data_IF_641842873826
#
_entry.id   IF_641842873826
#
_cell.length_a   1.000
_cell.length_b   1.000
_cell.length_c   1.000
_cell.angle_alpha   90.00
_cell.angle_beta   90.00
_cell.angle_gamma   90.00
#
_symmetry.space_group_name_H-M   'P 1'
#
loop_
_entity.id
_entity.type
_entity.pdbx_description
1 polymer ?
#
# COMPACT_ATOMS: atom_id res chain seq x y z
N UNK A 1 -32.58 42.17 13.99
CA UNK A 1 -32.14 41.14 12.60
C UNK A 1 -31.06 39.75 13.06
N UNK A 2 -31.28 39.21 13.08
CA UNK A 2 -30.23 37.54 12.71
C UNK A 2 -29.90 37.37 11.84
N UNK A 3 -28.69 37.49 11.05
CA UNK A 3 -28.11 36.90 10.11
C UNK A 3 -28.33 35.33 10.06
N UNK A 4 -29.39 35.04 9.11
CA UNK A 4 -28.92 33.15 9.35
C UNK A 4 -27.70 33.33 8.12
N UNK A 5 -26.67 32.89 8.89
CA UNK A 5 -25.71 32.29 7.75
C UNK A 5 -25.89 30.73 7.14
N UNK A 6 -25.94 30.90 5.96
CA UNK A 6 -26.22 29.61 6.15
C UNK A 6 -24.74 28.59 5.66
N UNK A 7 -24.68 27.64 6.59
CA UNK A 7 -23.78 26.84 6.29
C UNK A 7 -22.74 26.07 5.55
N UNK A 8 -21.71 26.91 4.91
CA UNK A 8 -20.62 26.91 4.31
C UNK A 8 -21.23 25.36 3.64
N UNK A 9 -21.63 24.66 2.30
CA UNK A 9 -21.39 23.35 2.05
C UNK A 9 -20.24 22.97 2.60
N UNK A 10 -20.07 21.37 3.03
CA UNK A 10 -19.35 20.32 3.42
C UNK A 10 -18.25 20.20 2.49
N UNK A 11 -16.93 20.90 2.69
CA UNK A 11 -15.90 20.44 1.56
C UNK A 11 -16.25 18.98 0.72
N UNK A 12 -16.53 19.12 -0.35
CA UNK A 12 -16.97 17.67 -1.28
C UNK A 12 -15.30 17.33 -1.15
N UNK A 13 -15.66 15.53 -0.56
CA UNK A 13 -14.53 15.14 -0.83
C UNK A 13 -13.92 14.58 -2.00
N UNK A 14 -13.29 14.37 -2.40
CA UNK A 14 -12.27 14.09 -3.46
C UNK A 14 -12.48 12.62 -3.66
N UNK A 15 -13.28 12.57 -4.68
CA UNK A 15 -13.78 11.26 -4.83
C UNK A 15 -12.68 10.52 -5.74
N UNK A 16 -11.89 10.93 -6.29
CA UNK A 16 -10.85 10.44 -7.05
C UNK A 16 -9.96 9.61 -6.14
N UNK A 17 -9.53 10.55 -5.55
CA UNK A 17 -8.48 9.81 -3.50
C UNK A 17 -9.47 8.32 -3.31
N UNK A 18 -10.86 8.21 -3.03
CA UNK A 18 -11.21 7.40 -2.60
C UNK A 18 -11.51 6.07 -3.50
N UNK A 19 -11.46 6.23 -4.93
CA UNK A 19 -11.59 5.56 -6.17
C UNK A 19 -10.52 4.77 -6.06
N UNK A 20 -9.38 5.67 -6.10
CA UNK A 20 -7.87 4.86 -6.35
C UNK A 20 -7.49 3.79 -5.34
N UNK A 21 -8.31 4.69 -3.73
CA UNK A 21 -7.82 3.52 -2.36
C UNK A 21 -8.82 2.37 -2.82
N UNK A 22 -10.28 2.53 -3.18
CA UNK A 22 -11.10 1.74 -3.55
C UNK A 22 -10.27 0.73 -4.87
N UNK A 23 -10.16 1.09 -5.75
CA UNK A 23 -9.57 0.20 -6.94
C UNK A 23 -7.82 -0.77 -6.10
N UNK A 24 -7.49 0.12 -5.48
CA UNK A 24 -6.15 -0.63 -5.04
C UNK A 24 -6.50 -1.68 -4.00
N UNK A 25 -7.68 -1.20 -3.09
CA UNK A 25 -8.62 -2.82 -2.25
C UNK A 25 -8.74 -3.66 -3.00
N UNK A 26 -8.65 -4.00 -4.18
CA UNK A 26 -9.51 -4.79 -4.95
C UNK A 26 -8.53 -5.93 -5.13
N UNK A 27 -7.40 -4.99 -5.40
CA UNK A 27 -5.98 -5.36 -6.08
C UNK A 27 -5.33 -6.42 -4.86
N UNK A 28 -5.29 -5.37 -3.53
CA UNK A 28 -4.86 -6.20 -2.53
C UNK A 28 -5.62 -7.20 -2.12
N UNK A 29 -6.91 -7.43 -2.09
CA UNK A 29 -7.96 -8.54 -1.97
C UNK A 29 -7.68 -9.80 -3.39
N UNK A 30 -7.05 -9.43 -4.46
CA UNK A 30 -6.38 -10.71 -5.20
C UNK A 30 -5.67 -10.57 -4.81
N UNK A 31 -3.96 -10.14 -4.27
CA UNK A 31 -2.74 -10.70 -4.17
C UNK A 31 -3.13 -11.67 -2.54
N UNK A 32 -3.72 -11.20 -1.72
CA UNK A 32 -4.55 -11.93 -0.96
C UNK A 32 -5.34 -13.56 -0.95
N UNK A 33 -5.99 -13.04 -1.90
CA UNK A 33 -5.99 -14.39 -2.45
C UNK A 33 -5.15 -15.70 -2.99
N UNK A 34 -4.36 -15.05 -3.86
CA UNK A 34 -3.72 -15.46 -4.17
C UNK A 34 -2.30 -16.25 -2.97
N UNK A 35 -2.33 -14.94 -2.21
CA UNK A 35 -1.50 -15.59 -0.48
C UNK A 35 -2.13 -16.84 0.07
N UNK A 36 -3.60 -16.69 -0.26
CA UNK A 36 -4.50 -17.72 0.91
C UNK A 36 -4.72 -19.42 0.09
N UNK A 37 -4.53 -19.26 -1.55
CA UNK A 37 -5.54 -20.63 -1.93
C UNK A 37 -3.94 -20.95 -3.00
N UNK A 38 -3.51 -19.64 -3.49
CA UNK A 38 -2.05 -20.51 -4.25
C UNK A 38 -0.74 -20.36 -3.55
N UNK A 39 -0.41 -20.55 -2.03
CA UNK A 39 0.70 -20.99 -1.15
C UNK A 39 1.69 -22.04 -1.81
N UNK A 40 1.23 -23.24 -2.72
CA UNK A 40 2.06 -24.00 -3.67
C UNK A 40 2.66 -23.45 -4.66
N UNK A 41 2.37 -22.36 -5.04
CA UNK A 41 2.76 -21.79 -6.18
C UNK A 41 3.46 -20.32 -5.84
N UNK A 42 4.21 -20.38 -4.56
CA UNK A 42 4.93 -19.25 -4.16
C UNK A 42 5.60 -18.42 -5.08
N UNK A 43 5.47 -17.13 -5.07
CA UNK A 43 6.17 -16.48 -6.14
C UNK A 43 7.39 -15.90 -5.44
N UNK A 44 8.63 -15.91 -5.26
CA UNK A 44 9.70 -14.58 -4.89
C UNK A 44 9.64 -13.11 -5.02
N UNK A 45 10.65 -12.52 -4.93
CA UNK A 45 10.75 -10.94 -5.22
C UNK A 45 12.06 -10.87 -5.46
N UNK A 46 12.59 -10.37 -6.33
CA UNK A 46 12.38 -10.96 -7.46
C UNK A 46 11.62 -11.91 -7.78
N UNK A 47 10.59 -11.71 -8.32
CA UNK A 47 9.94 -13.31 -9.32
C UNK A 47 10.33 -14.12 -10.43
N UNK A 48 11.04 -15.53 -9.73
CA UNK A 48 11.31 -16.35 -11.24
C UNK A 48 10.61 -16.34 -12.36
N UNK A 49 11.13 -15.91 -13.23
CA UNK A 49 10.20 -15.80 -14.43
C UNK A 49 10.35 -17.39 -15.18
N UNK A 50 10.97 -18.36 -14.96
CA UNK A 50 11.03 -18.96 -15.50
C UNK A 50 9.89 -20.00 -15.02
N UNK A 51 9.74 -20.15 -14.14
CA UNK A 51 8.95 -21.24 -12.93
C UNK A 51 7.59 -20.60 -13.07
N UNK A 52 7.38 -18.91 -12.78
CA UNK A 52 5.98 -18.54 -13.00
C UNK A 52 5.20 -18.54 -14.43
N UNK A 53 4.15 -18.54 -14.28
CA UNK A 53 3.07 -18.40 -15.25
C UNK A 53 2.71 -17.24 -15.53
N UNK A 54 2.59 -16.71 -16.72
CA UNK A 54 2.29 -15.26 -17.17
C UNK A 54 1.16 -14.49 -16.55
N UNK A 55 0.22 -15.58 -16.26
CA UNK A 55 -0.77 -15.05 -15.67
C UNK A 55 -0.85 -14.30 -13.86
N UNK A 56 -0.66 -15.60 -13.53
CA UNK A 56 0.05 -15.22 -11.75
C UNK A 56 0.85 -13.97 -12.05
N UNK A 57 1.84 -13.85 -12.63
CA UNK A 57 3.37 -12.43 -12.49
C UNK A 57 2.10 -11.43 -12.94
N UNK A 58 1.24 -11.48 -14.10
CA UNK A 58 -0.08 -10.38 -13.92
C UNK A 58 -0.29 -9.80 -12.87
N UNK A 59 -1.19 -10.85 -12.28
CA UNK A 59 -1.71 -10.93 -11.03
C UNK A 59 -0.67 -10.06 -10.01
N UNK A 60 0.41 -10.41 -9.78
CA UNK A 60 1.29 -10.02 -9.03
C UNK A 60 1.77 -8.43 -9.28
N UNK A 61 2.24 -8.19 -10.56
CA UNK A 61 2.59 -7.03 -11.02
C UNK A 61 1.24 -5.90 -10.86
N UNK A 62 0.08 -6.59 -11.17
CA UNK A 62 -0.87 -5.54 -10.79
C UNK A 62 -1.14 -5.07 -8.39
N UNK A 63 -1.32 -6.14 -8.37
CA UNK A 63 -0.77 -6.14 -7.06
C UNK A 63 0.46 -4.94 -6.49
N UNK A 64 1.50 -4.71 -7.50
CA UNK A 64 2.48 -3.82 -6.69
C UNK A 64 1.92 -2.56 -6.42
N UNK A 65 0.81 -2.27 -7.13
CA UNK A 65 0.00 -0.48 -7.06
C UNK A 65 -0.50 -0.26 -5.77
N UNK A 66 -0.34 -1.45 -4.83
CA UNK A 66 -1.12 -1.20 -3.73
C UNK A 66 -0.66 -0.99 -2.46
N UNK A 67 0.82 -1.06 -2.03
CA UNK A 67 1.66 -0.40 -1.16
C UNK A 67 1.93 0.98 -1.16
N UNK A 68 2.53 1.47 -1.96
CA UNK A 68 2.81 2.84 -2.87
C UNK A 68 1.94 3.45 -2.78
N UNK A 69 0.61 3.26 -3.58
CA UNK A 69 -0.56 3.86 -3.40
C UNK A 69 -1.13 4.37 -2.25
N UNK A 70 -1.10 3.61 -1.31
CA UNK A 70 -1.49 3.38 -0.05
C UNK A 70 -0.75 4.16 0.74
N UNK A 71 0.59 4.36 0.94
CA UNK A 71 1.22 5.20 1.50
C UNK A 71 1.40 6.32 0.93
N UNK A 72 1.79 7.06 -0.52
CA UNK A 72 1.35 8.26 -0.77
C UNK A 72 0.25 8.73 -0.32
N UNK A 73 -0.77 7.85 -0.31
CA UNK A 73 -2.84 8.60 -0.23
C UNK A 73 -2.68 9.04 0.97
N UNK A 74 -1.43 8.74 2.24
CA UNK A 74 -1.55 8.78 3.38
C UNK A 74 -0.77 9.65 4.08
N UNK A 75 0.37 9.94 3.02
CA UNK A 75 0.56 11.69 3.24
C UNK A 75 -0.15 12.73 2.57
N UNK A 76 -0.54 12.80 1.54
CA UNK A 76 -1.58 13.18 0.66
C UNK A 76 -2.87 13.72 1.64
N UNK A 77 -3.55 12.76 2.37
CA UNK A 77 -4.75 12.51 3.22
C UNK A 77 -4.23 13.79 4.43
N UNK A 78 -3.15 13.26 4.91
CA UNK A 78 -2.64 13.82 6.22
C UNK A 78 -2.33 15.48 5.96
N UNK A 79 -2.14 15.80 4.63
CA UNK A 79 -1.60 17.48 4.07
C UNK A 79 -3.28 18.10 4.05
N UNK A 80 -4.37 17.01 3.76
CA UNK A 80 -5.40 17.29 3.07
C UNK A 80 -6.26 17.72 4.68
N UNK A 81 -6.20 16.76 5.56
CA UNK A 81 -6.44 17.10 7.18
C UNK A 81 -6.06 18.48 7.41
N UNK A 82 -4.13 18.54 7.99
CA UNK A 82 -3.72 20.01 8.47
C UNK A 82 -4.06 20.84 7.41
N UNK A 83 -4.54 21.24 6.22
CA UNK A 83 -5.09 22.16 5.26
C UNK A 83 -6.78 22.68 5.85
N UNK A 84 -7.19 21.96 6.77
CA UNK A 84 -8.48 22.39 7.66
C UNK A 84 -8.46 22.97 8.94
N UNK A 85 -7.17 22.82 9.75
CA UNK A 85 -6.95 23.13 10.92
C UNK A 85 -6.02 24.35 11.03
N UNK A 86 -6.15 25.40 12.10
CA UNK A 86 -5.65 26.56 12.18
C UNK A 86 -4.57 26.75 12.00
N UNK A 87 -3.81 25.57 13.19
CA UNK A 87 -2.79 24.83 13.20
C UNK A 87 -2.18 23.34 12.78
N UNK A 88 -2.05 23.70 11.47
CA UNK A 88 -2.54 22.34 10.37
C UNK A 88 -1.43 21.22 11.06
N UNK A 89 -0.07 22.07 10.62
CA UNK A 89 1.18 20.88 10.82
C UNK A 89 1.14 20.23 12.34
N UNK A 90 0.54 21.10 13.27
CA UNK A 90 0.36 20.38 14.77
C UNK A 90 -0.70 19.23 14.53
N UNK A 91 -1.67 19.83 14.35
CA UNK A 91 -3.13 18.39 14.25
C UNK A 91 -2.36 17.84 13.53
N UNK A 92 -1.81 17.85 12.33
CA UNK A 92 -1.07 16.96 10.94
C UNK A 92 -0.29 15.86 12.23
N UNK A 93 0.09 16.34 12.58
CA UNK A 93 1.94 15.21 13.43
C UNK A 93 1.09 14.54 14.50
N UNK A 94 0.03 15.54 15.55
CA UNK A 94 -0.24 14.35 16.31
C UNK A 94 -1.44 13.82 15.97
N UNK A 95 -1.97 14.01 14.93
CA UNK A 95 -2.93 13.09 14.28
C UNK A 95 -1.90 11.87 13.79
N UNK A 96 -1.14 11.69 12.66
CA UNK A 96 -0.34 11.20 12.57
C UNK A 96 0.79 9.95 13.07
N UNK A 97 1.11 10.62 14.38
CA UNK A 97 1.37 10.43 15.34
C UNK A 97 0.28 8.62 16.45
N UNK A 98 -0.38 9.13 16.50
CA UNK A 98 -1.87 8.34 16.82
C UNK A 98 -2.10 7.60 15.92
N UNK A 99 -2.15 7.43 15.00
CA UNK A 99 -3.10 7.07 13.79
C UNK A 99 -1.60 5.86 13.77
N UNK A 100 -0.29 6.17 13.56
CA UNK A 100 0.52 5.32 13.33
C UNK A 100 0.58 4.30 14.27
N UNK A 101 0.60 4.65 15.66
CA UNK A 101 0.58 3.77 17.31
C UNK A 101 -0.87 2.77 16.95
N UNK A 102 -1.73 2.85 16.40
CA UNK A 102 -2.71 2.38 16.12
C UNK A 102 -2.44 1.55 15.32
N UNK A 103 -1.89 1.61 13.91
CA UNK A 103 -1.71 0.87 13.40
C UNK A 103 -0.64 -0.12 13.37
N UNK A 104 0.20 -0.08 14.10
CA UNK A 104 1.74 -0.80 14.37
C UNK A 104 0.73 -1.94 15.36
N UNK A 105 0.17 -1.25 16.46
CA UNK A 105 -0.61 -2.35 17.35
C UNK A 105 -2.01 -3.46 16.27
N UNK A 106 -2.79 -2.79 15.81
CA UNK A 106 -3.79 -3.49 14.75
C UNK A 106 -2.45 -4.90 13.90
N UNK A 107 -1.46 -4.33 13.56
CA UNK A 107 -0.70 -5.22 13.33
C UNK A 107 -0.05 -6.73 13.49
N UNK A 108 0.37 -6.07 14.96
CA UNK A 108 1.14 -7.03 15.82
C UNK A 108 0.20 -7.64 16.57
N UNK A 109 -1.02 -7.45 16.45
CA UNK A 109 -2.65 -8.23 17.19
C UNK A 109 -3.37 -8.88 15.94
N UNK A 110 -4.58 -8.02 15.86
CA UNK A 110 -5.57 -8.75 14.68
C UNK A 110 -4.98 -9.11 13.37
N UNK A 111 -3.75 -8.28 12.73
CA UNK A 111 -3.57 -8.77 11.61
C UNK A 111 -2.60 -9.60 11.61
N UNK A 112 -1.46 -9.94 12.33
CA UNK A 112 -0.66 -10.87 12.57
C UNK A 112 -1.69 -12.37 12.87
N UNK A 113 -2.89 -11.97 13.73
CA UNK A 113 -3.59 -12.95 14.55
C UNK A 113 -3.97 -13.72 13.15
N UNK A 114 -4.92 -13.29 12.31
CA UNK A 114 -5.23 -13.87 11.15
C UNK A 114 -4.55 -14.42 10.22
N UNK A 115 -3.15 -14.26 10.39
CA UNK A 115 -2.24 -14.92 9.18
C UNK A 115 -1.63 -15.85 10.13
N UNK A 116 -1.47 -15.82 11.63
CA UNK A 116 -1.17 -17.19 11.92
C UNK A 116 -1.48 -17.97 12.81
N UNK A 117 -3.03 -17.94 13.38
CA UNK A 117 -3.73 -18.14 14.10
C UNK A 117 -3.26 -18.38 15.68
N UNK A 118 -2.04 -17.73 16.02
CA UNK A 118 -1.31 -17.94 17.07
C UNK A 118 -1.58 -17.37 18.48
N UNK A 119 -1.65 -17.64 19.35
CA UNK A 119 -2.61 -17.08 20.53
C UNK A 119 -1.50 -17.69 21.96
N UNK A 120 -0.54 -17.03 22.51
CA UNK A 120 0.28 -15.87 22.11
C UNK A 120 0.97 -16.01 20.68
N UNK A 121 1.72 -15.06 19.93
CA UNK A 121 1.89 -15.05 18.97
C UNK A 121 3.76 -15.74 19.41
N UNK A 122 4.36 -16.47 18.24
CA UNK A 122 5.28 -17.11 18.29
C UNK A 122 6.23 -16.08 16.78
N UNK A 123 5.26 -16.24 16.28
CA UNK A 123 5.90 -15.62 14.67
C UNK A 123 5.10 -14.02 14.60
N UNK A 124 5.82 -13.27 14.26
CA UNK A 124 5.42 -11.69 14.24
C UNK A 124 5.48 -11.25 12.62
N UNK A 125 4.59 -10.99 11.52
CA UNK A 125 4.57 -10.73 10.22
C UNK A 125 4.63 -8.77 10.31
N UNK A 126 5.92 -8.57 10.12
CA UNK A 126 5.67 -7.16 10.65
C UNK A 126 5.60 -6.52 9.14
N UNK A 127 4.26 -6.30 8.67
CA UNK A 127 3.96 -6.36 6.81
C UNK A 127 3.62 -4.99 6.84
N UNK A 128 2.72 -4.61 5.52
CA UNK A 128 2.42 -3.27 5.04
C UNK A 128 1.90 -1.73 6.29
N UNK A 129 0.78 -2.54 7.00
CA UNK A 129 -0.03 -1.87 7.85
C UNK A 129 1.32 -1.46 9.05
N UNK A 130 2.32 -2.33 9.29
CA UNK A 130 3.09 -1.92 10.35
C UNK A 130 3.53 -0.63 9.35
N UNK A 131 4.31 -1.08 8.44
CA UNK A 131 5.39 0.26 7.68
C UNK A 131 4.75 1.34 7.29
N UNK A 132 3.40 0.92 6.93
CA UNK A 132 2.64 2.13 7.04
C UNK A 132 2.66 3.09 8.04
N UNK A 133 2.28 2.33 9.22
CA UNK A 133 2.25 3.23 10.80
C UNK A 133 3.71 3.58 11.06
N UNK A 134 4.95 3.03 10.69
CA UNK A 134 5.78 3.31 11.29
C UNK A 134 6.67 4.51 10.45
N UNK A 135 6.28 4.52 8.92
CA UNK A 135 6.40 5.88 7.73
C UNK A 135 5.34 7.56 8.61
N UNK A 136 3.81 6.92 9.35
CA UNK A 136 3.16 7.94 9.93
C UNK A 136 3.94 8.48 10.73
N UNK A 137 4.39 7.83 11.81
CA UNK A 137 5.39 8.31 12.85
C UNK A 137 6.28 9.09 12.43
N UNK A 138 7.50 8.56 11.39
CA UNK A 138 8.20 9.22 10.86
C UNK A 138 7.91 10.40 10.17
N UNK A 139 6.62 10.44 9.38
CA UNK A 139 6.46 11.69 8.93
C UNK A 139 5.89 13.13 10.02
N UNK A 140 5.23 12.61 11.12
CA UNK A 140 5.11 13.32 12.27
C UNK A 140 5.79 14.35 12.90
N UNK A 141 7.67 13.73 12.99
CA UNK A 141 8.15 14.27 12.68
C UNK A 141 8.91 14.74 11.55
N UNK A 142 9.17 14.80 10.59
CA UNK A 142 9.60 15.36 9.77
C UNK A 142 8.47 16.97 8.54
N UNK A 143 7.57 16.69 9.30
CA UNK A 143 6.37 17.54 9.32
C UNK A 143 7.27 19.40 9.67
N UNK A 144 7.83 19.50 10.58
CA UNK A 144 8.58 20.60 11.28
C UNK A 144 9.74 21.48 10.05
N UNK A 145 10.06 20.22 9.28
CA UNK A 145 11.00 20.75 7.44
C UNK A 145 10.57 22.04 6.80
N UNK A 146 11.19 22.45 6.19
CA UNK A 146 10.33 23.29 5.31
C UNK A 146 10.19 22.25 3.71
N UNK A 147 9.35 22.39 3.27
CA UNK A 147 8.40 21.73 2.12
C UNK A 147 9.76 21.28 1.07
N UNK A 148 10.44 22.09 0.49
CA UNK A 148 11.41 22.02 -0.11
C UNK A 148 12.72 21.16 0.13
N UNK A 149 12.67 20.70 1.58
CA UNK A 149 13.68 19.82 2.21
C UNK A 149 13.09 18.46 2.66
N UNK A 150 11.42 18.60 2.79
CA UNK A 150 10.45 17.27 2.32
C UNK A 150 10.66 16.62 1.26
N UNK A 151 10.89 17.19 -0.39
CA UNK A 151 11.22 17.37 -1.14
C UNK A 151 12.19 16.24 -1.00
N UNK A 152 13.45 17.34 -1.23
CA UNK A 152 14.75 16.85 -1.20
C UNK A 152 15.16 15.73 -0.62
N UNK A 153 14.62 15.88 0.89
CA UNK A 153 15.14 14.23 1.16
C UNK A 153 14.05 13.13 0.73
N UNK A 154 12.97 13.49 0.51
CA UNK A 154 11.78 11.78 -0.19
C UNK A 154 12.77 11.84 -1.25
N UNK A 155 12.92 12.45 -2.52
CA UNK A 155 14.10 11.98 -3.43
C UNK A 155 15.33 11.36 -3.24
N UNK A 156 15.97 12.22 -2.50
CA UNK A 156 17.45 11.74 -2.16
C UNK A 156 17.16 9.99 -1.34
N UNK A 157 16.11 9.99 -0.57
CA UNK A 157 15.43 8.55 -0.09
C UNK A 157 15.47 7.85 -0.95
N UNK A 158 14.39 8.16 -2.35
CA UNK A 158 13.81 6.64 -2.71
C UNK A 158 14.77 6.83 -4.23
N UNK A 159 15.56 7.70 -4.45
CA UNK A 159 17.00 7.47 -5.35
C UNK A 159 18.46 7.19 -4.71
N UNK A 160 18.22 7.21 -3.88
CA UNK A 160 19.49 7.04 -3.12
C UNK A 160 20.01 5.58 -2.52
N UNK A 161 18.54 4.79 -1.34
CA UNK A 161 18.61 3.97 -0.94
C UNK A 161 18.90 2.21 -1.77
N UNK A 162 18.93 2.48 -3.47
CA UNK A 162 20.01 1.41 -3.53
C UNK A 162 21.36 1.30 -3.46
N UNK A 163 21.94 2.31 -3.07
CA UNK A 163 23.13 2.33 -3.20
C UNK A 163 23.52 1.74 -1.85
N UNK A 164 22.67 1.27 -0.93
CA UNK A 164 22.96 0.85 0.56
C UNK A 164 22.34 -1.01 -0.26
N UNK A 165 21.65 -1.57 -0.59
CA UNK A 165 21.42 -2.80 -1.47
C UNK A 165 22.57 -3.77 -1.30
N UNK A 166 23.82 -3.53 -1.23
CA UNK A 166 25.28 -4.60 -0.88
C UNK A 166 25.53 -4.38 0.59
N UNK A 167 24.58 -3.52 1.50
CA UNK A 167 25.27 -3.65 3.29
C UNK A 167 24.34 -4.88 3.60
N UNK A 168 24.87 -5.52 3.96
CA UNK A 168 24.31 -6.54 4.87
C UNK A 168 24.65 -6.42 6.18
N UNK A 169 23.75 -6.84 7.08
CA UNK A 169 24.01 -6.78 8.66
C UNK A 169 24.14 -8.24 9.37
N UNK A 170 24.71 -9.26 9.74
CA UNK A 170 24.26 -10.61 10.00
C UNK A 170 23.86 -10.41 11.50
N UNK A 171 22.94 -11.39 12.04
CA UNK A 171 22.13 -11.56 13.55
C UNK A 171 23.03 -11.07 14.66
N UNK A 172 24.39 -11.14 14.71
CA UNK A 172 25.11 -10.46 15.95
C UNK A 172 25.64 -9.44 15.48
N UNK A 173 25.50 -8.63 14.75
CA UNK A 173 25.66 -7.27 14.60
C UNK A 173 24.81 -6.33 15.55
N UNK A 174 25.43 -5.20 16.14
CA UNK A 174 24.35 -4.19 17.04
C UNK A 174 23.75 -3.71 16.39
N UNK A 175 23.75 -3.01 15.24
CA UNK A 175 22.72 -2.39 14.13
C UNK A 175 21.72 -3.34 13.73
N UNK A 176 22.33 -4.90 13.42
CA UNK A 176 21.04 -5.81 13.02
C UNK A 176 19.69 -5.16 12.65
N UNK A 177 19.21 -5.60 13.87
CA UNK A 177 17.44 -4.71 14.31
C UNK A 177 16.97 -4.10 13.66
N UNK A 178 17.87 -2.50 13.50
CA UNK A 178 17.76 -1.26 13.05
C UNK A 178 17.76 -1.52 11.98
N UNK A 179 18.96 -2.05 11.03
CA UNK A 179 18.99 -2.37 9.58
C UNK A 179 17.84 -3.24 8.95
N UNK A 180 17.13 -4.30 9.69
CA UNK A 180 16.81 -5.48 9.27
C UNK A 180 15.03 -4.37 8.76
N UNK A 181 14.35 -3.41 9.99
CA UNK A 181 13.84 -2.61 10.06
C UNK A 181 13.83 -1.24 9.14
N UNK A 182 14.64 -0.70 8.74
CA UNK A 182 15.24 0.17 7.87
C UNK A 182 15.16 -0.10 6.45
N UNK A 183 16.46 -1.55 6.16
CA UNK A 183 16.29 -1.71 4.42
C UNK A 183 16.67 -3.08 4.15
N UNK A 184 17.17 -3.84 5.29
CA UNK A 184 17.57 -5.70 5.30
C UNK A 184 15.86 -6.47 5.45
N UNK A 185 15.03 -6.87 4.45
CA UNK A 185 14.41 -8.20 4.86
C UNK A 185 14.84 -9.38 5.75
N UNK A 186 14.59 -9.37 7.22
CA UNK A 186 14.98 -10.39 7.91
C UNK A 186 14.15 -10.73 9.04
N UNK A 187 14.73 -11.62 9.80
CA UNK A 187 14.60 -12.02 11.10
C UNK A 187 15.03 -11.90 11.92
N UNK A 188 13.86 -11.43 12.84
CA UNK A 188 14.75 -10.88 14.57
C UNK A 188 14.08 -11.82 15.61
N UNK A 189 14.86 -12.46 16.49
CA UNK A 189 14.61 -13.66 16.95
C UNK A 189 14.61 -12.17 18.62
N UNK A 190 13.31 -12.73 19.29
CA UNK A 190 13.50 -12.65 20.86
C UNK A 190 13.48 -13.91 21.61
N UNK A 191 14.34 -14.00 21.73
CA UNK A 191 14.17 -15.35 22.80
C UNK A 191 14.30 -16.19 22.17
N UNK A 192 13.98 -17.59 22.51
CA UNK A 192 13.30 -19.01 22.10
C UNK A 192 11.72 -18.93 21.53
N UNK A 193 11.12 -18.06 22.34
CA UNK A 193 9.67 -18.18 22.13
C UNK A 193 9.23 -17.20 20.91
N UNK A 194 10.07 -16.28 20.87
CA UNK A 194 9.23 -15.41 19.82
C UNK A 194 9.85 -15.11 18.78
N UNK A 195 9.57 -14.95 17.35
CA UNK A 195 10.82 -14.21 16.06
C UNK A 195 9.63 -13.28 15.15
N UNK A 196 10.51 -12.00 14.87
CA UNK A 196 9.48 -11.00 14.06
C UNK A 196 10.10 -11.21 12.44
N UNK A 197 9.80 -10.66 11.41
CA UNK A 197 10.08 -11.19 10.24
C UNK A 197 9.79 -9.68 9.59
N UNK A 198 10.92 -8.79 9.35
CA UNK A 198 10.86 -7.40 8.80
C UNK A 198 10.35 -7.55 6.98
N UNK A 199 9.06 -7.88 7.18
CA UNK A 199 8.43 -8.40 5.48
C UNK A 199 8.88 -6.63 4.78
N UNK A 200 8.72 -5.41 5.69
CA UNK A 200 8.54 -4.12 4.49
C UNK A 200 9.24 -3.32 4.98
N UNK A 201 10.68 -3.55 4.65
CA UNK A 201 11.64 -2.16 4.89
C UNK A 201 11.19 -1.04 4.39
N UNK A 202 11.82 -0.10 5.97
CA UNK A 202 10.88 0.83 6.04
C UNK A 202 11.67 2.09 5.19
N UNK A 203 13.04 2.27 4.95
CA UNK A 203 13.26 3.50 4.40
C UNK A 203 12.78 4.16 3.37
N UNK A 204 12.51 3.36 1.90
CA UNK A 204 12.10 4.12 0.96
C UNK A 204 10.79 4.23 1.19
N UNK A 205 9.49 3.86 1.75
CA UNK A 205 8.09 3.88 2.47
C UNK A 205 8.53 5.33 3.13
N UNK A 206 8.87 5.60 4.15
CA UNK A 206 9.60 7.21 4.53
C UNK A 206 9.59 8.36 3.36
N UNK A 207 9.76 7.88 2.08
CA UNK A 207 10.07 9.14 1.22
C UNK A 207 8.78 8.77 0.09
N UNK A 208 8.33 7.64 0.40
CA UNK A 208 6.97 7.41 -0.75
C UNK A 208 5.91 8.08 -0.04
N UNK A 209 5.84 8.56 1.44
CA UNK A 209 4.66 9.08 2.40
C UNK A 209 5.02 10.80 2.42
N UNK A 210 6.34 10.90 2.18
CA UNK A 210 6.93 12.20 2.29
C UNK A 210 6.38 12.69 1.09
N UNK A 211 6.53 12.19 -0.15
CA UNK A 211 6.17 12.71 -1.62
C UNK A 211 4.44 12.94 -1.60
N UNK A 212 3.73 12.03 -0.49
CA UNK A 212 2.44 12.19 -0.66
C UNK A 212 1.97 13.45 0.06
N UNK A 213 2.58 13.87 1.09
CA UNK A 213 2.36 15.38 1.54
C UNK A 213 2.90 16.25 0.87
N UNK A 214 4.09 16.34 0.28
CA UNK A 214 4.55 17.48 -0.77
C UNK A 214 3.51 17.53 -1.88
N UNK A 215 2.49 16.80 -2.32
CA UNK A 215 1.77 16.55 -3.14
C UNK A 215 0.61 17.38 -2.41
N UNK A 216 0.18 17.53 -1.41
CA UNK A 216 -1.23 18.26 -1.19
C UNK A 216 -1.52 18.97 -1.52
N UNK A 217 -0.70 20.30 -1.56
CA UNK A 217 -1.28 21.55 -2.34
C UNK A 217 -1.64 21.31 -3.80
N UNK A 218 -1.59 20.47 -4.72
CA UNK A 218 -2.25 20.05 -5.87
C UNK A 218 -3.50 20.42 -5.74
N UNK A 219 -4.15 20.11 -4.21
CA UNK A 219 -5.67 19.19 -4.03
C UNK A 219 -6.08 20.66 -3.04
N UNK A 220 -5.31 21.59 -2.55
CA UNK A 220 -5.91 22.70 -1.86
C UNK A 220 -7.19 23.73 -2.91
N UNK A 221 -7.83 24.00 -1.95
CA UNK A 221 -9.09 24.53 -2.58
C UNK A 221 -9.18 25.71 -3.48
N UNK A 222 -7.69 26.47 -3.38
CA UNK A 222 -7.63 27.71 -4.26
C UNK A 222 -6.75 26.52 -5.46
N UNK A 223 -6.38 25.90 -5.82
CA UNK A 223 -5.57 24.69 -7.01
C UNK A 223 -6.29 24.79 -8.01
N UNK A 224 -5.93 25.54 -8.88
CA UNK A 224 -6.97 25.42 -10.32
C UNK A 224 -6.77 23.83 -11.07
N UNK A 225 -7.95 23.70 -10.79
CA UNK A 225 -8.39 21.83 -11.72
C UNK A 225 -7.38 21.49 -13.01
N UNK A 226 -7.25 22.60 -13.97
CA UNK A 226 -6.42 22.50 -14.96
C UNK A 226 -4.75 21.98 -14.21
N UNK A 227 -4.18 23.42 -13.80
CA UNK A 227 -3.16 23.09 -12.69
C UNK A 227 -2.71 21.90 -12.33
N UNK A 228 -3.79 21.25 -11.33
CA UNK A 228 -3.50 20.03 -10.84
C UNK A 228 -3.89 18.94 -12.17
N UNK A 229 -4.15 18.83 -12.91
CA UNK A 229 -4.31 17.74 -13.89
C UNK A 229 -2.99 17.79 -14.79
N UNK A 230 -2.54 18.73 -14.77
CA UNK A 230 -1.29 19.07 -15.46
C UNK A 230 -0.10 18.29 -14.86
N UNK A 231 0.13 18.68 -13.11
CA UNK A 231 0.75 18.27 -12.53
C UNK A 231 0.90 17.06 -12.37
N UNK A 232 -0.35 16.50 -11.92
CA UNK A 232 -0.72 14.54 -12.04
C UNK A 232 -0.28 13.58 -13.67
N UNK A 233 -0.54 14.19 -14.43
CA UNK A 233 -0.01 13.69 -15.61
C UNK A 233 1.51 13.88 -16.09
N UNK A 234 2.02 15.24 -15.99
CA UNK A 234 3.34 15.29 -15.87
C UNK A 234 4.50 14.28 -15.05
N UNK A 235 3.92 14.39 -13.65
CA UNK A 235 4.58 13.44 -12.60
C UNK A 235 4.49 12.37 -13.09
N UNK A 236 3.42 11.94 -13.31
CA UNK A 236 3.27 10.43 -13.69
C UNK A 236 3.49 9.47 -14.82
N UNK A 237 3.56 10.71 -16.17
CA UNK A 237 4.24 10.32 -17.10
C UNK A 237 5.82 10.64 -17.01
N UNK A 238 6.53 11.37 -16.10
CA UNK A 238 7.81 11.45 -15.96
C UNK A 238 8.38 10.28 -15.05
N UNK A 239 7.54 9.76 -13.85
CA UNK A 239 7.73 8.58 -13.77
C UNK A 239 8.25 7.46 -14.29
N UNK A 240 7.04 7.19 -15.02
CA UNK A 240 7.37 6.23 -15.67
C UNK A 240 8.68 6.12 -16.86
N UNK A 241 8.79 7.19 -17.82
CA UNK A 241 9.89 7.83 -18.52
C UNK A 241 11.24 7.50 -17.82
N UNK A 242 11.33 7.69 -16.49
CA UNK A 242 12.43 8.17 -15.45
C UNK A 242 12.62 6.14 -15.18
N UNK A 243 11.25 4.84 -15.20
CA UNK A 243 11.41 3.71 -15.20
C UNK A 243 11.90 3.10 -16.14
N UNK A 244 11.76 3.70 -17.23
CA UNK A 244 12.04 3.17 -18.77
C UNK A 244 13.53 3.05 -18.93
N UNK A 245 13.73 4.67 -18.39
CA UNK A 245 15.08 4.89 -18.96
C UNK A 245 16.01 4.37 -18.41
N UNK A 246 15.50 4.25 -16.74
CA UNK A 246 16.43 3.23 -15.54
C UNK A 246 16.57 1.64 -16.23
N UNK A 247 15.57 1.24 -16.83
CA UNK A 247 15.00 -0.03 -16.94
C UNK A 247 16.27 -0.51 -18.22
N UNK A 248 16.01 0.66 -19.01
CA UNK A 248 16.90 -0.02 -20.56
C UNK A 248 18.55 0.53 -20.34
N UNK A 249 18.65 1.17 -19.29
CA UNK A 249 20.19 1.53 -18.71
C UNK A 249 20.64 0.52 -17.83
N UNK A 250 19.96 -0.34 -17.53
CA UNK A 250 19.83 -1.54 -16.75
C UNK A 250 21.32 -1.63 -15.77
N UNK A 251 21.71 -0.33 -14.83
CA UNK A 251 22.46 -0.22 -14.13
C UNK A 251 22.42 0.27 -12.67
N UNK A 252 21.13 0.93 -12.70
CA UNK A 252 20.66 1.18 -11.02
C UNK A 252 19.47 1.23 -11.04
N UNK A 253 18.77 0.96 -9.62
CA UNK A 253 17.82 0.97 -9.13
C UNK A 253 16.70 -0.15 -8.85
N UNK A 254 17.47 -1.27 -9.79
CA UNK A 254 16.63 -2.56 -9.33
C UNK A 254 17.79 -4.09 -10.06
N UNK A 255 17.59 -4.66 -9.53
CA UNK A 255 18.39 -6.34 -10.47
C UNK A 255 18.22 -6.05 -11.84
N UNK A 256 19.22 -6.11 -12.65
CA UNK A 256 19.73 -6.18 -13.86
C UNK A 256 18.61 -7.43 -14.48
N UNK A 257 17.89 -6.78 -15.63
CA UNK A 257 17.34 -7.89 -16.35
C UNK A 257 18.11 -8.49 -17.73
N UNK A 258 17.62 -9.64 -18.15
CA UNK A 258 17.87 -10.00 -19.12
C UNK A 258 16.92 -10.61 -20.47
N UNK A 259 17.69 -10.36 -21.26
CA UNK A 259 16.37 -11.48 -22.42
C UNK A 259 16.08 -12.53 -22.31
N UNK A 260 15.25 -13.49 -22.47
CA UNK A 260 14.43 -14.37 -21.93
C UNK A 260 14.38 -15.58 -23.27
N UNK A 261 14.20 -16.49 -23.05
CA UNK A 261 14.01 -17.78 -24.31
C UNK A 261 12.98 -17.13 -25.16
N UNK A 262 11.72 -16.64 -24.31
CA UNK A 262 10.53 -15.81 -25.58
C UNK A 262 10.74 -14.70 -25.23
N UNK A 263 9.72 -13.94 -25.93
CA UNK A 263 9.34 -12.75 -26.12
C UNK A 263 8.13 -12.17 -24.92
N UNK A 264 7.34 -13.35 -24.30
CA UNK A 264 6.69 -12.88 -23.00
C UNK A 264 7.46 -13.31 -21.52
N UNK A 265 8.31 -14.25 -21.58
CA UNK A 265 9.25 -14.48 -20.40
C UNK A 265 10.05 -13.25 -20.22
N UNK A 266 10.70 -12.37 -21.54
CA UNK A 266 11.47 -11.05 -21.83
C UNK A 266 10.89 -9.80 -21.28
N UNK A 267 9.72 -9.99 -21.93
CA UNK A 267 8.54 -8.78 -20.91
C UNK A 267 8.15 -8.91 -19.30
N UNK A 268 8.16 -10.27 -19.32
CA UNK A 268 7.72 -10.64 -17.37
C UNK A 268 9.13 -10.20 -16.90
N UNK A 269 10.66 -10.83 -17.60
CA UNK A 269 12.01 -10.01 -17.26
C UNK A 269 12.25 -8.46 -16.66
N UNK A 270 11.39 -8.08 -17.91
CA UNK A 270 11.37 -6.49 -17.91
C UNK A 270 10.88 -5.96 -17.13
N UNK A 271 9.49 -6.29 -16.56
CA UNK A 271 8.59 -5.77 -15.63
C UNK A 271 8.74 -6.38 -14.08
N UNK A 272 9.70 -7.16 -13.88
CA UNK A 272 10.24 -7.99 -12.72
C UNK A 272 10.87 -7.28 -11.82
N UNK A 273 10.02 -5.84 -10.37
CA UNK A 273 10.94 -5.00 -10.10
C UNK A 273 10.78 -5.68 -8.50
N UNK A 274 11.88 -5.29 -8.15
CA UNK A 274 11.94 -5.49 -6.52
C UNK A 274 10.88 -4.98 -5.26
N UNK A 275 10.02 -5.66 -4.90
CA UNK A 275 9.40 -4.89 -3.66
C UNK A 275 9.71 -4.56 -2.19
N UNK A 276 11.13 -5.56 -2.08
CA UNK A 276 11.24 -5.72 -0.32
C UNK A 276 12.93 -6.13 -0.42
N UNK A 277 13.84 -4.46 -0.38
CA UNK A 277 12.53 -3.26 0.21
C UNK A 277 12.45 -2.57 -1.52
N UNK A 278 11.47 -1.72 -1.20
CA UNK A 278 10.95 -1.61 -2.87
C UNK A 278 12.19 -0.24 -3.40
N UNK A 279 12.19 -1.23 -5.18
CA UNK A 279 13.17 -0.28 -5.21
C UNK A 279 12.90 1.08 -6.01
N UNK A 280 14.01 1.96 -6.71
CA UNK A 280 13.42 3.29 -7.56
C UNK A 280 12.66 2.75 -8.43
N UNK A 281 12.78 1.87 -9.05
CA UNK A 281 12.20 1.13 -10.45
C UNK A 281 10.79 0.84 -10.16
N UNK A 282 10.22 0.41 -8.98
CA UNK A 282 9.27 -0.16 -8.49
C UNK A 282 8.67 1.24 -8.53
N UNK A 283 9.03 2.01 -7.21
CA UNK A 283 8.65 3.06 -6.76
C UNK A 283 7.86 4.47 -8.17
N UNK A 284 9.30 4.14 -9.29
CA UNK A 284 8.77 4.64 -10.28
C UNK A 284 7.53 4.63 -10.96
N UNK A 285 8.05 3.24 -11.41
CA UNK A 285 6.65 2.28 -12.16
C UNK A 285 5.14 2.44 -11.04
N UNK A 286 4.96 2.17 -10.00
CA UNK A 286 3.79 1.66 -9.26
C UNK A 286 3.07 3.52 -8.78
N UNK A 287 4.02 4.38 -8.61
CA UNK A 287 3.58 6.04 -8.58
C UNK A 287 3.46 5.97 -9.95
N UNK A 288 3.95 6.14 -10.89
CA UNK A 288 3.85 7.23 -12.18
C UNK A 288 2.37 6.33 -12.63
N UNK A 289 2.05 5.16 -12.44
CA UNK A 289 0.69 4.51 -12.52
C UNK A 289 -0.45 5.04 -11.70
N UNK A 290 -0.17 5.06 -10.49
CA UNK A 290 -1.13 5.72 -9.60
C UNK A 290 -1.49 7.08 -9.92
N UNK A 291 -0.22 8.03 -9.78
CA UNK A 291 -0.43 9.30 -10.47
C UNK A 291 -1.36 9.37 -11.92
N UNK A 292 -1.20 8.86 -12.64
CA UNK A 292 -2.20 8.47 -13.58
C UNK A 292 -3.48 8.61 -13.39
N UNK A 293 -3.80 7.29 -13.11
CA UNK A 293 -5.14 6.46 -12.54
C UNK A 293 -5.87 7.75 -11.29
N UNK A 294 -5.44 8.48 -11.00
CA UNK A 294 -5.41 9.49 -9.78
C UNK A 294 -6.30 10.95 -10.78
N UNK A 295 -5.17 11.22 -12.00
CA UNK A 295 -5.73 12.17 -13.04
C UNK A 295 -7.13 11.73 -13.44
N UNK A 296 -7.06 10.22 -13.88
CA UNK A 296 -8.08 9.75 -14.33
C UNK A 296 -9.56 9.43 -13.87
N UNK A 297 -9.33 9.14 -12.30
CA UNK A 297 -10.65 9.59 -11.68
C UNK A 297 -11.34 10.65 -11.53
N UNK A 298 -9.85 11.58 -11.73
CA UNK A 298 -10.87 13.15 -11.55
C UNK A 298 -12.14 13.40 -12.69
N UNK A 299 -12.28 12.44 -14.00
CA UNK A 299 -13.49 12.96 -14.63
C UNK A 299 -14.49 12.26 -13.99
N UNK A 300 -15.63 13.06 -14.11
CA UNK A 300 -16.86 13.00 -13.78
C UNK A 300 -17.36 11.62 -14.03
N UNK A 301 -17.34 11.75 -15.62
CA UNK A 301 -17.75 10.47 -16.25
C UNK A 301 -17.65 9.05 -15.15
N UNK A 302 -16.41 9.14 -15.16
CA UNK A 302 -15.92 7.65 -14.79
C UNK A 302 -16.01 7.54 -13.42
N UNK A 303 -15.96 8.49 -12.36
CA UNK A 303 -16.20 8.54 -11.59
C UNK A 303 -17.59 8.52 -10.98
N UNK A 304 -18.74 8.47 -11.85
CA UNK A 304 -20.25 7.79 -11.67
C UNK A 304 -20.15 6.66 -11.82
N UNK A 305 -19.13 6.20 -12.69
CA UNK A 305 -19.64 4.22 -12.99
C UNK A 305 -18.97 3.73 -12.26
N UNK A 306 -17.56 4.33 -11.57
CA UNK A 306 -16.77 3.77 -10.68
C UNK A 306 -17.18 3.89 -9.16
N UNK A 307 -18.39 4.49 -9.00
CA UNK A 307 -19.23 5.14 -7.77
C UNK A 307 -18.86 3.97 -6.65
N UNK A 308 -19.09 2.61 -6.99
CA UNK A 308 -19.27 1.47 -5.76
C UNK A 308 -17.86 1.23 -5.07
N UNK A 309 -16.81 1.44 -6.36
CA UNK A 309 -15.37 1.80 -5.57
C UNK A 309 -14.91 2.27 -4.16
N UNK A 310 -15.77 3.54 -4.17
CA UNK A 310 -15.27 4.73 -3.39
C UNK A 310 -15.95 4.17 -1.97
N UNK A 311 -16.80 3.47 -2.09
CA UNK A 311 -17.17 2.95 -0.28
C UNK A 311 -16.00 1.88 0.05
N UNK A 312 -15.45 1.05 -0.53
CA UNK A 312 -14.16 0.58 0.06
C UNK A 312 -12.92 1.43 -0.06
N UNK A 313 -12.60 2.52 -0.62
CA UNK A 313 -11.61 3.45 -0.38
C UNK A 313 -11.96 4.30 0.97
N UNK A 314 -13.51 4.28 0.94
CA UNK A 314 -13.97 5.08 2.48
C UNK A 314 -13.56 4.50 3.74
N UNK A 315 -13.71 3.16 3.92
CA UNK A 315 -13.38 2.76 4.72
C UNK A 315 -12.34 1.69 4.95
N UNK A 316 -10.76 1.81 4.75
CA UNK A 316 -9.63 1.22 3.63
C UNK A 316 -9.76 0.05 5.06
N UNK A 317 -9.29 0.79 6.06
CA UNK A 317 -8.89 -0.35 6.94
C UNK A 317 -10.17 -1.18 8.03
N UNK A 318 -11.41 -0.99 7.61
CA UNK A 318 -12.14 -1.93 7.93
C UNK A 318 -12.16 -2.95 6.98
N UNK A 319 -12.22 -2.83 5.67
CA UNK A 319 -12.37 -4.28 4.78
C UNK A 319 -10.88 -4.41 4.90
N UNK A 320 -9.60 -3.82 4.89
CA UNK A 320 -8.62 -4.95 5.34
C UNK A 320 -9.11 -5.88 5.93
N UNK A 321 -9.09 -5.99 7.04
CA UNK A 321 -9.15 -6.80 8.11
C UNK A 321 -10.41 -7.70 7.72
N UNK A 322 -11.59 -7.23 7.64
CA UNK A 322 -13.11 -8.06 7.18
C UNK A 322 -12.08 -9.03 6.37
N UNK A 323 -11.90 -8.67 5.26
CA UNK A 323 -11.26 -9.57 3.92
C UNK A 323 -10.37 -10.59 4.60
N UNK A 324 -9.24 -10.00 5.50
CA UNK A 324 -8.10 -11.00 5.61
C UNK A 324 -8.74 -12.09 6.89
N UNK A 325 -9.70 -11.99 7.49
CA UNK A 325 -10.48 -13.10 8.08
C UNK A 325 -11.41 -13.85 7.51
N UNK A 326 -12.37 -13.18 6.29
CA UNK A 326 -13.04 -13.67 5.52
C UNK A 326 -12.23 -14.65 5.03
N UNK A 327 -11.05 -14.67 4.10
CA UNK A 327 -10.57 -15.33 3.29
C UNK A 327 -9.59 -16.13 4.23
N UNK A 328 -9.62 -16.57 5.44
CA UNK A 328 -8.79 -16.98 6.58
C UNK A 328 -9.92 -18.28 7.47
N UNK A 329 -11.26 -17.70 7.69
CA UNK A 329 -12.63 -18.47 7.59
C UNK A 329 -12.65 -19.93 6.21
N UNK A 330 -12.84 -18.80 5.01
CA UNK A 330 -12.67 -20.12 3.64
C UNK A 330 -11.88 -20.96 3.69
N UNK A 331 -10.61 -20.65 3.96
CA UNK A 331 -9.31 -21.80 3.45
C UNK A 331 -9.65 -22.82 5.00
N UNK A 332 -9.90 -22.11 6.30
CA UNK A 332 -10.20 -23.41 7.06
C UNK A 332 -11.30 -24.03 7.00
N UNK A 333 -12.48 -23.49 6.49
CA UNK A 333 -13.30 -24.42 5.88
C UNK A 333 -13.13 -25.25 4.86
N UNK A 334 -12.50 -24.60 3.64
CA UNK A 334 -11.92 -25.24 2.58
C UNK A 334 -11.84 -26.93 3.00
N UNK A 335 -10.54 -26.66 3.56
CA UNK A 335 -9.56 -27.84 4.07
C UNK A 335 -10.77 -28.59 5.32
N UNK A 336 -11.23 -28.36 6.07
CA UNK A 336 -12.33 -28.98 6.81
C UNK A 336 -13.34 -29.74 5.61
N UNK A 337 -13.67 -29.49 4.44
CA UNK A 337 -14.51 -29.86 4.02
C UNK A 337 -13.78 -31.16 2.99
N UNK A 338 -13.08 -30.80 2.01
CA UNK A 338 -12.14 -31.41 1.05
C UNK A 338 -10.84 -31.70 1.22
N UNK A 339 -10.09 -31.38 2.11
CA UNK A 339 -8.88 -31.65 2.81
C UNK A 339 -7.62 -31.02 2.37
N UNK A 340 -6.27 -31.30 2.30
CA UNK A 340 -5.78 -31.07 1.64
C UNK A 340 -4.92 -31.57 0.14
N UNK A 341 -5.02 -31.08 -1.06
CA UNK A 341 -4.92 -31.02 -2.02
C UNK A 341 -2.84 -31.21 -2.73
N UNK A 342 -2.18 -29.88 -2.15
CA UNK A 342 -0.77 -29.75 -2.85
C UNK A 342 -0.29 -29.99 -1.39
N UNK A 343 0.45 -31.24 -0.56
CA UNK A 343 0.80 -31.70 0.40
C UNK A 343 -0.23 -31.26 1.76
N UNK A 344 0.56 -30.54 2.48
CA UNK A 344 -0.18 -29.86 3.87
C UNK A 344 -0.99 -28.43 3.83
N UNK A 345 -1.21 -28.09 1.92
CA UNK A 345 -1.51 -27.03 2.06
C UNK A 345 -3.00 -27.35 0.76
N UNK A 346 -4.07 -26.34 0.54
CA UNK A 346 -5.52 -26.43 0.24
C UNK A 346 -5.13 -25.76 -0.86
N UNK A 347 -5.27 -25.49 -2.67
CA UNK A 347 -4.88 -24.80 -3.18
C UNK A 347 -5.74 -24.81 -4.52
N UNK A 348 -5.92 -24.36 -5.41
CA UNK A 348 -6.43 -23.89 -6.61
C UNK A 348 -5.15 -23.57 -7.68
N UNK A 349 -5.51 -24.11 -8.70
CA UNK A 349 -4.16 -24.00 -9.82
C UNK A 349 -4.53 -22.78 -11.05
N UNK A 350 -6.30 -22.72 -10.92
CA UNK A 350 -6.15 -21.84 -11.92
C UNK A 350 -6.66 -20.74 -11.78
N UNK A 351 -5.65 -19.43 -12.51
CA UNK A 351 -6.09 -18.36 -12.65
C UNK A 351 -7.20 -17.53 -12.87
N UNK A 352 -8.22 -18.05 -13.20
CA UNK A 352 -9.38 -17.98 -13.70
C UNK A 352 -10.36 -18.03 -12.41
N UNK A 353 -10.18 -19.36 -11.17
CA UNK A 353 -10.46 -19.59 -10.05
C UNK A 353 -9.96 -18.08 -8.96
N UNK A 354 -8.91 -17.93 -9.46
CA UNK A 354 -8.43 -16.61 -8.51
C UNK A 354 -9.12 -15.68 -8.43
N UNK A 355 -9.05 -15.57 -10.00
CA UNK A 355 -10.21 -14.16 -10.45
C UNK A 355 -11.64 -14.57 -9.85
N UNK A 356 -12.12 -15.11 -10.05
CA UNK A 356 -13.43 -15.38 -9.49
C UNK A 356 -13.77 -15.48 -8.33
N UNK A 357 -12.95 -15.63 -7.90
CA UNK A 357 -12.84 -15.49 -6.02
C UNK A 357 -13.22 -14.29 -5.34
N UNK A 358 -11.88 -13.54 -6.08
CA UNK A 358 -11.63 -11.89 -5.98
C UNK A 358 -12.69 -11.10 -6.24
N UNK A 359 -13.07 -11.62 -7.53
CA UNK A 359 -14.67 -11.03 -7.78
C UNK A 359 -15.84 -10.79 -7.13
N UNK A 360 -16.10 -12.19 -6.61
CA UNK A 360 -17.11 -12.63 -5.70
C UNK A 360 -17.00 -11.95 -4.34
N UNK A 361 -16.03 -12.26 -3.60
CA UNK A 361 -15.60 -11.30 -2.46
C UNK A 361 -15.43 -9.82 -2.69
N UNK A 362 -15.20 -9.17 -3.59
CA UNK A 362 -15.36 -7.83 -3.61
C UNK A 362 -16.75 -7.38 -3.73
N UNK A 363 -17.77 -8.18 -4.77
CA UNK A 363 -19.25 -8.43 -4.75
C UNK A 363 -19.74 -8.53 -2.69
N UNK A 364 -19.41 -9.20 -2.33
CA UNK A 364 -19.87 -9.70 -0.87
C UNK A 364 -19.19 -8.68 0.12
N UNK A 365 -18.68 -8.06 -0.18
CA UNK A 365 -17.72 -7.68 1.01
C UNK A 365 -17.85 -6.03 0.98
N UNK A 366 -17.90 -5.73 -0.07
CA UNK A 366 -18.62 -4.09 -0.49
C UNK A 366 -19.55 -3.98 0.07
N UNK A 367 -21.24 -4.24 0.42
CA UNK A 367 -21.74 -4.11 0.95
C UNK A 367 -21.51 -3.65 2.65
N UNK A 368 -21.45 -4.38 3.10
CA UNK A 368 -20.71 -4.24 4.82
C UNK A 368 -19.84 -3.45 5.10
N UNK A 369 -18.78 -2.78 3.86
CA UNK A 369 -17.99 -1.79 4.30
C UNK A 369 -18.10 -0.79 3.76
N UNK A 370 -19.34 -0.75 3.08
CA UNK A 370 -20.22 0.86 2.79
C UNK A 370 -20.93 1.03 3.93
N UNK A 371 -21.84 0.18 4.38
CA UNK A 371 -22.55 0.02 5.98
C UNK A 371 -21.30 0.93 6.61
N UNK A 372 -20.45 0.48 7.23
CA UNK A 372 -19.38 0.78 8.08
C UNK A 372 -18.97 1.99 7.04
N UNK A 373 -19.01 2.22 6.22
CA UNK A 373 -18.19 4.27 5.76
C UNK A 373 -19.74 5.17 5.94
N UNK A 374 -21.23 4.45 5.77
CA UNK A 374 -21.96 4.85 6.34
C UNK A 374 -21.78 5.45 7.90
N UNK A 375 -21.76 4.44 8.88
CA UNK A 375 -21.86 4.39 9.93
C UNK A 375 -20.49 5.53 10.51
N UNK A 376 -19.11 5.23 10.02
CA UNK A 376 -18.28 6.12 10.66
C UNK A 376 -18.83 7.75 10.02
N UNK A 377 -19.48 8.21 8.84
CA UNK A 377 -19.34 9.36 8.55
C UNK A 377 -20.69 10.10 9.48
N UNK A 378 -21.39 9.14 9.87
CA UNK A 378 -22.42 9.29 11.03
C UNK A 378 -22.27 10.00 12.24
N UNK A 379 -21.50 8.58 12.76
CA UNK A 379 -21.04 9.04 14.12
C UNK A 379 -19.45 9.33 14.66
N UNK A 380 -19.76 10.51 14.23
CA UNK A 380 -18.33 11.31 14.26
C UNK A 380 -17.69 11.51 16.00
N UNK A 381 -18.87 11.44 16.65
CA UNK A 381 -18.35 11.39 17.91
C UNK A 381 -18.07 10.36 18.20
N UNK A 382 -17.96 8.94 18.09
CA UNK A 382 -16.46 7.96 18.13
C UNK A 382 -15.54 8.02 17.83
N UNK A 383 -14.79 8.65 18.80
CA UNK A 383 -13.43 9.16 18.72
C UNK A 383 -12.15 7.73 17.97
N UNK A 384 -12.59 6.28 18.16
CA UNK A 384 -12.19 5.52 17.67
C UNK A 384 -11.87 5.11 16.17
N UNK A 385 -13.39 5.03 15.61
CA UNK A 385 -13.88 5.55 14.24
C UNK A 385 -13.45 5.81 13.30
N UNK A 386 -12.42 7.08 13.63
CA UNK A 386 -11.25 7.72 12.93
C UNK A 386 -10.26 6.51 12.30
N UNK A 387 -9.83 5.72 13.01
CA UNK A 387 -8.24 4.99 13.11
C UNK A 387 -8.91 4.42 12.11
N UNK A 388 -9.90 3.49 11.68
CA UNK A 388 -10.64 2.17 10.81
C UNK A 388 -11.25 2.73 9.57
#
# INVERSE_FOLDING_TARGET
>A
MSSNAIPAPLAARLSSIDLLRGTVMVLMLLDHVRETFFLHLQMGDPVDVDTTSPALFACRLLAHLCAPVFVFLTGLSAWLYASRHVDGRRAASAFLFKRGLVLILLEVTLVNFAWTLELPPQTLYLQVIWAIGLSMLALSALLWLPRAALVALAVAIIAGHNLLDGVRLEAGHPLHALWAVLHQRDWLQFGDAMRARTSYPLLPWIGVIVLGWAAGPWFAREASVPRRHALLLWSGLGALAGFLLLRLANGYGDAAWALQADTTRTLMAFFNVTKYPPSLQFVLLTLGVGLLLLRLYESPALARHLQPLSALGAAPMFFYLLHIYVLRLLYLGAVALWGTNHGALFGFDSVATLLAITVALTLMLQPPTAAFARLKARRRDIAWLRYL
#
